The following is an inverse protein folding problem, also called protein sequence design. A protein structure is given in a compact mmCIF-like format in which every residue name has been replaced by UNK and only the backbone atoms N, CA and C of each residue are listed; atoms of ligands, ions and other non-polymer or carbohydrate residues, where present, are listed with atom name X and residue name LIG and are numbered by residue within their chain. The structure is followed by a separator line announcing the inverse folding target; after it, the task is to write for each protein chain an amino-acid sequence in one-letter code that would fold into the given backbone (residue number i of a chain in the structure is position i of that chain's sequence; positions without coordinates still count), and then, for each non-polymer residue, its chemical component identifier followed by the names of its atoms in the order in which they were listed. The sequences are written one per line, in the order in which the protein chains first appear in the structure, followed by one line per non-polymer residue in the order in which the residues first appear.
data_IF_681538431481
#
_entry.id   IF_681538431481
#
_cell.length_a   1.000
_cell.length_b   1.000
_cell.length_c   1.000
_cell.angle_alpha   90.00
_cell.angle_beta   90.00
_cell.angle_gamma   90.00
#
_symmetry.space_group_name_H-M   'P 1'
#
loop_
_entity.id
_entity.type
_entity.pdbx_description
1 polymer ?
#
# COMPACT_ATOMS: atom_id res chain seq x y z
N UNK A 1 12.57 89.89 6.47
CA UNK A 1 11.84 88.70 5.71
C UNK A 1 11.80 87.40 6.16
N UNK A 2 10.57 86.97 5.96
CA UNK A 2 10.20 85.53 6.83
C UNK A 2 11.44 84.27 6.47
N UNK A 3 11.59 83.28 7.41
CA UNK A 3 11.08 82.08 7.66
C UNK A 3 11.44 81.38 8.56
N UNK A 4 10.26 81.55 9.45
CA UNK A 4 10.11 80.01 10.23
C UNK A 4 10.13 78.41 9.30
N UNK A 5 10.04 77.36 9.95
CA UNK A 5 9.60 76.08 9.03
C UNK A 5 10.31 75.09 9.98
N UNK A 6 9.56 74.63 10.96
CA UNK A 6 9.34 73.15 11.01
C UNK A 6 10.30 72.15 11.87
N UNK A 7 9.96 72.01 13.30
CA UNK A 7 11.10 71.24 13.87
C UNK A 7 9.99 69.85 13.94
N UNK A 8 10.37 68.93 12.93
CA UNK A 8 9.36 67.62 12.81
C UNK A 8 9.87 66.99 14.33
N UNK A 9 8.04 66.73 14.68
CA UNK A 9 8.38 66.21 15.69
C UNK A 9 8.52 64.69 15.35
N UNK A 10 9.73 63.81 15.56
CA UNK A 10 9.58 62.56 15.36
C UNK A 10 9.36 61.93 16.32
N UNK A 11 8.12 61.06 16.25
CA UNK A 11 7.62 60.58 17.42
C UNK A 11 8.18 59.16 17.31
N UNK A 12 9.57 58.57 18.13
CA UNK A 12 10.21 57.51 18.61
C UNK A 12 8.83 56.66 18.87
N UNK A 13 8.22 55.67 17.56
CA UNK A 13 7.83 54.15 17.96
C UNK A 13 8.90 53.49 18.75
N UNK A 14 8.24 53.15 19.62
CA UNK A 14 8.94 52.17 21.04
C UNK A 14 8.64 50.73 20.80
N UNK A 15 10.01 50.10 20.03
CA UNK A 15 9.66 48.53 19.49
C UNK A 15 9.50 47.96 20.93
N UNK A 16 8.21 47.80 20.95
CA UNK A 16 8.26 46.68 22.39
C UNK A 16 9.21 45.04 21.80
N UNK A 17 9.96 44.74 22.95
CA UNK A 17 10.64 43.50 23.20
C UNK A 17 9.64 42.16 23.35
N UNK A 18 10.62 40.98 22.94
CA UNK A 18 9.71 39.93 23.06
C UNK A 18 9.98 39.41 24.85
N UNK A 19 9.09 39.01 25.82
CA UNK A 19 9.42 38.48 26.85
C UNK A 19 10.30 37.34 27.33
N UNK A 20 11.07 36.90 28.22
CA UNK A 20 11.66 35.36 28.43
C UNK A 20 10.60 34.63 28.73
N UNK A 21 9.22 34.78 29.59
CA UNK A 21 8.18 34.21 29.49
C UNK A 21 7.67 33.77 28.87
N UNK A 22 7.54 34.82 27.68
CA UNK A 22 6.62 34.38 26.56
C UNK A 22 7.38 32.98 25.58
N UNK A 23 8.89 33.27 25.45
CA UNK A 23 9.02 32.38 24.47
C UNK A 23 9.37 31.06 25.99
N UNK A 24 9.30 31.19 26.69
CA UNK A 24 9.46 29.69 27.50
C UNK A 24 7.75 29.00 27.77
N UNK A 25 6.86 29.65 27.79
CA UNK A 25 5.61 29.36 27.34
C UNK A 25 5.48 28.83 26.25
N UNK A 26 5.93 29.23 25.18
CA UNK A 26 5.86 29.08 23.66
C UNK A 26 6.25 27.58 23.66
N UNK A 27 7.74 27.36 23.65
CA UNK A 27 8.47 26.02 23.30
C UNK A 27 7.71 25.12 24.57
N UNK A 28 7.10 25.29 25.55
CA UNK A 28 6.33 24.58 26.68
C UNK A 28 5.71 23.75 25.93
N UNK A 29 4.64 24.66 25.10
CA UNK A 29 3.18 24.48 24.38
C UNK A 29 3.71 23.58 23.21
N UNK A 30 5.17 24.00 22.54
CA UNK A 30 5.34 23.30 21.15
C UNK A 30 5.51 21.65 21.60
N UNK A 31 6.55 21.69 22.75
CA UNK A 31 6.82 20.49 23.68
C UNK A 31 5.93 19.56 23.76
N UNK A 32 4.82 19.82 24.26
CA UNK A 32 3.47 19.31 24.85
C UNK A 32 2.72 19.11 23.05
N UNK A 33 2.30 19.43 21.78
CA UNK A 33 1.89 18.99 20.97
C UNK A 33 2.81 18.21 20.26
N UNK A 34 4.41 18.53 20.46
CA UNK A 34 5.26 17.76 19.59
C UNK A 34 4.92 16.17 19.78
N UNK A 35 4.79 15.94 21.33
CA UNK A 35 4.38 14.85 21.97
C UNK A 35 3.34 13.55 21.94
N UNK A 36 2.29 14.54 21.13
CA UNK A 36 1.36 14.01 20.97
C UNK A 36 0.90 13.70 19.42
N UNK A 37 1.51 14.21 18.53
CA UNK A 37 1.57 14.25 16.77
C UNK A 37 2.32 13.13 16.98
N UNK A 38 2.11 11.93 16.56
CA UNK A 38 2.33 10.56 15.57
C UNK A 38 1.13 10.43 15.05
N UNK A 39 1.68 10.18 13.46
CA UNK A 39 0.54 9.76 13.10
C UNK A 39 0.26 8.16 12.84
N UNK A 40 -0.99 7.62 13.21
CA UNK A 40 -1.31 6.29 13.18
C UNK A 40 -1.31 6.18 12.31
N UNK A 41 -0.82 6.55 10.73
CA UNK A 41 -1.00 6.21 9.39
C UNK A 41 -0.95 5.03 8.68
N UNK A 42 0.29 4.30 9.64
CA UNK A 42 0.78 2.68 9.35
C UNK A 42 -0.18 1.33 8.99
N UNK A 43 -0.64 1.59 9.49
CA UNK A 43 -1.98 -0.04 9.88
C UNK A 43 -2.89 0.36 9.05
N UNK A 44 -3.44 2.06 8.37
CA UNK A 44 -4.52 2.29 7.31
C UNK A 44 -3.81 2.04 6.29
N UNK A 45 -2.78 2.49 5.96
CA UNK A 45 -2.38 2.15 4.29
C UNK A 45 -2.24 0.76 4.43
N UNK A 46 -1.25 -0.33 5.78
CA UNK A 46 -1.36 -1.82 5.08
C UNK A 46 -2.87 -2.67 5.29
N UNK A 47 -3.96 -2.00 5.74
CA UNK A 47 -5.34 -2.53 5.57
C UNK A 47 -5.83 -1.82 4.21
N UNK A 48 -5.46 -1.35 3.41
CA UNK A 48 -5.24 -0.64 2.24
C UNK A 48 -5.54 -1.18 1.32
N UNK A 49 -3.86 -1.27 1.72
CA UNK A 49 -2.93 -2.47 0.36
C UNK A 49 -3.52 -3.68 0.09
N UNK A 50 -4.22 -4.57 1.48
CA UNK A 50 -4.55 -5.93 1.52
C UNK A 50 -6.10 -5.90 0.62
N UNK A 51 -6.70 -4.97 0.95
CA UNK A 51 -8.01 -4.63 0.11
C UNK A 51 -7.59 -4.57 -0.82
N UNK A 52 -6.81 -4.50 -1.55
CA UNK A 52 -6.39 -3.64 -2.97
C UNK A 52 -6.38 -5.26 -3.37
N UNK A 53 -5.22 -6.28 -2.70
CA UNK A 53 -4.98 -7.05 -3.01
C UNK A 53 -5.83 -8.06 -3.37
N UNK A 54 -6.68 -8.36 -2.43
CA UNK A 54 -7.76 -8.96 -2.67
C UNK A 54 -8.58 -9.15 -3.81
N UNK A 55 -8.87 -7.29 -4.38
CA UNK A 55 -9.70 -6.77 -5.02
C UNK A 55 -9.22 -7.56 -6.76
N UNK A 56 -7.77 -7.28 -6.39
CA UNK A 56 -6.65 -7.31 -7.81
C UNK A 56 -6.81 -9.20 -7.68
N UNK A 57 -6.39 -9.71 -7.21
CA UNK A 57 -6.79 -11.69 -7.09
C UNK A 57 -8.35 -11.70 -7.45
N UNK A 58 -9.03 -11.11 -7.24
CA UNK A 58 -10.72 -11.84 -7.82
C UNK A 58 -10.93 -11.61 -8.98
N UNK A 59 -10.12 -10.13 -9.42
CA UNK A 59 -10.15 -9.93 -10.82
C UNK A 59 -9.32 -10.93 -11.58
N UNK A 60 -8.05 -11.35 -10.97
CA UNK A 60 -7.24 -12.53 -12.08
C UNK A 60 -7.77 -13.79 -11.76
N UNK A 61 -8.72 -14.18 -10.76
CA UNK A 61 -9.16 -15.24 -10.51
C UNK A 61 -10.62 -15.52 -11.71
N UNK A 62 -11.21 -14.51 -12.07
CA UNK A 62 -12.40 -14.08 -13.13
C UNK A 62 -11.83 -14.46 -14.48
N UNK A 63 -10.37 -13.92 -14.49
CA UNK A 63 -10.18 -13.88 -15.59
C UNK A 63 -9.32 -15.74 -15.88
N UNK A 64 -8.69 -15.85 -14.88
CA UNK A 64 -8.58 -17.35 -14.96
C UNK A 64 -9.59 -18.32 -15.13
N UNK A 65 -10.54 -18.48 -14.37
CA UNK A 65 -12.18 -19.02 -14.59
C UNK A 65 -12.77 -18.63 -16.03
N UNK A 66 -13.04 -17.57 -16.66
CA UNK A 66 -12.61 -17.37 -18.39
C UNK A 66 -12.15 -18.23 -19.21
N UNK A 67 -10.95 -18.25 -18.99
CA UNK A 67 -9.70 -19.06 -19.81
C UNK A 67 -10.04 -20.29 -19.63
N UNK A 68 -9.91 -20.78 -18.69
CA UNK A 68 -10.61 -22.29 -18.48
C UNK A 68 -12.14 -22.59 -18.91
N UNK A 69 -12.83 -21.83 -19.28
CA UNK A 69 -14.13 -22.24 -20.02
C UNK A 69 -13.86 -22.13 -21.09
N UNK A 70 -12.46 -21.68 -21.78
CA UNK A 70 -12.62 -21.87 -23.77
C UNK A 70 -11.78 -22.67 -23.62
N UNK A 71 -10.81 -22.39 -22.75
CA UNK A 71 -9.50 -23.57 -23.58
C UNK A 71 -9.63 -25.20 -22.41
N UNK A 72 -10.75 -24.70 -21.39
CA UNK A 72 -10.64 -26.64 -20.84
C UNK A 72 -9.30 -26.87 -20.03
N UNK A 73 -8.76 -25.91 -19.93
CA UNK A 73 -7.05 -25.75 -19.21
C UNK A 73 -6.54 -24.63 -19.06
N UNK A 74 -6.18 -24.28 -17.31
CA UNK A 74 -5.16 -23.04 -17.48
C UNK A 74 -4.73 -23.17 -18.04
N UNK A 75 -4.03 -21.33 -17.70
CA UNK A 75 -2.55 -21.22 -18.53
C UNK A 75 -1.32 -21.58 -18.01
N UNK A 76 -0.17 -21.65 -18.54
CA UNK A 76 1.20 -22.64 -18.35
C UNK A 76 1.08 -22.00 -17.24
N UNK A 77 2.05 -22.56 -16.21
CA UNK A 77 2.64 -22.29 -14.83
C UNK A 77 3.55 -23.57 -14.18
N UNK A 78 4.12 -22.83 -13.02
CA UNK A 78 5.21 -23.14 -12.39
C UNK A 78 4.18 -24.48 -11.46
N UNK A 79 4.36 -25.78 -11.35
CA UNK A 79 4.49 -26.42 -10.10
C UNK A 79 4.68 -25.48 -8.80
N UNK A 80 3.47 -26.09 -7.51
CA UNK A 80 3.88 -25.52 -6.13
C UNK A 80 4.89 -26.11 -5.85
N UNK A 81 5.96 -25.41 -5.07
CA UNK A 81 7.05 -25.81 -4.43
C UNK A 81 8.39 -26.55 -5.90
N UNK A 82 8.01 -25.90 -6.99
CA UNK A 82 9.19 -25.69 -7.63
C UNK A 82 9.52 -24.59 -8.37
N UNK A 83 10.85 -24.56 -8.61
CA UNK A 83 11.81 -23.24 -9.15
C UNK A 83 11.45 -23.06 -9.99
N UNK A 84 10.87 -23.31 -10.90
CA UNK A 84 10.06 -23.38 -12.30
C UNK A 84 9.57 -22.23 -12.56
N UNK A 85 10.12 -22.13 -13.72
CA UNK A 85 9.22 -20.34 -14.17
C UNK A 85 8.17 -20.13 -13.96
N UNK A 86 7.74 -19.03 -12.83
CA UNK A 86 6.41 -18.47 -13.16
C UNK A 86 5.62 -18.40 -13.98
N UNK A 87 4.52 -18.62 -13.85
CA UNK A 87 4.08 -18.50 -15.66
C UNK A 87 3.45 -16.98 -15.87
N UNK A 88 3.99 -16.66 -16.83
CA UNK A 88 3.46 -14.81 -16.99
C UNK A 88 2.09 -14.52 -17.16
N UNK A 89 1.04 -14.78 -15.99
CA UNK A 89 -0.19 -14.33 -16.65
C UNK A 89 0.14 -13.21 -17.55
N UNK A 90 0.19 -12.36 -17.81
CA UNK A 90 -0.17 -11.18 -18.31
C UNK A 90 -0.05 -11.70 -20.03
N UNK A 91 1.17 -12.60 -20.28
CA UNK A 91 1.02 -13.14 -21.67
C UNK A 91 -0.35 -13.83 -22.24
N UNK A 92 -1.21 -14.64 -21.40
CA UNK A 92 -2.05 -15.63 -21.31
C UNK A 92 -3.84 -15.11 -20.91
N UNK A 93 -3.53 -14.13 -19.97
CA UNK A 93 -5.01 -13.37 -19.83
C UNK A 93 -5.19 -11.89 -20.61
N UNK A 94 -4.29 -11.62 -21.29
CA UNK A 94 -4.13 -9.96 -22.31
C UNK A 94 -5.66 -9.82 -22.35
N UNK A 95 -6.16 -10.68 -22.83
CA UNK A 95 -7.52 -10.86 -24.13
C UNK A 95 -8.96 -10.82 -22.88
N UNK A 96 -8.85 -11.47 -21.40
CA UNK A 96 -9.63 -11.63 -20.09
C UNK A 96 -9.73 -10.71 -18.96
N UNK A 97 -8.67 -9.99 -19.05
CA UNK A 97 -8.66 -9.38 -18.19
C UNK A 97 -8.25 -7.57 -18.56
N UNK A 98 -8.95 -6.69 -18.00
CA UNK A 98 -8.76 -5.34 -18.92
C UNK A 98 -7.62 -4.67 -18.40
N UNK A 99 -6.87 -4.88 -17.50
CA UNK A 99 -5.77 -4.26 -16.94
C UNK A 99 -4.53 -5.17 -16.96
N UNK A 100 -2.90 -4.74 -17.30
CA UNK A 100 -2.26 -5.10 -16.63
C UNK A 100 -2.04 -5.56 -15.27
N UNK A 101 -1.79 -6.80 -14.95
CA UNK A 101 -1.21 -7.53 -13.52
C UNK A 101 0.23 -6.86 -13.14
N UNK A 102 -0.11 -6.02 -12.83
CA UNK A 102 1.17 -4.76 -12.53
C UNK A 102 1.48 -5.64 -10.92
N UNK A 103 2.76 -5.61 -10.36
CA UNK A 103 2.69 -6.80 -8.85
C UNK A 103 1.74 -6.38 -7.98
N UNK A 104 1.95 -7.25 -6.85
CA UNK A 104 1.62 -6.66 -5.69
C UNK A 104 1.92 -5.30 -4.92
N UNK A 105 1.06 -4.71 -3.90
CA UNK A 105 1.16 -3.38 -3.33
C UNK A 105 2.68 -3.33 -2.30
N UNK A 106 3.20 -4.33 -2.47
CA UNK A 106 4.46 -4.27 -1.08
C UNK A 106 5.71 -4.72 -2.66
N UNK A 107 5.70 -4.25 -3.75
CA UNK A 107 6.26 -4.75 -5.08
C UNK A 107 7.09 -6.02 -5.11
N UNK A 108 5.88 -7.00 -4.89
CA UNK A 108 6.03 -8.32 -5.35
C UNK A 108 5.23 -8.98 -6.52
N UNK A 109 5.72 -9.80 -6.94
CA UNK A 109 4.86 -10.15 -8.33
C UNK A 109 4.14 -11.30 -7.69
N UNK A 110 2.68 -11.41 -8.07
CA UNK A 110 2.07 -12.00 -7.84
C UNK A 110 1.86 -13.84 -8.40
N UNK A 111 1.72 -14.67 -7.18
CA UNK A 111 2.62 -16.07 -7.41
C UNK A 111 1.01 -16.89 -8.19
N UNK A 112 1.53 -17.61 -9.02
CA UNK A 112 0.25 -18.24 -9.48
C UNK A 112 1.07 -19.46 -10.22
N UNK A 113 0.21 -20.72 -9.98
CA UNK A 113 0.79 -21.90 -9.95
C UNK A 113 -0.01 -23.39 -9.73
N UNK A 114 0.11 -24.28 -10.08
CA UNK A 114 -0.41 -25.53 -10.35
C UNK A 114 -0.64 -26.24 -8.95
N UNK A 115 -1.38 -26.59 -7.94
CA UNK A 115 -0.98 -27.77 -6.91
C UNK A 115 -1.63 -29.55 -7.76
N UNK A 116 -1.64 -30.32 -6.61
CA UNK A 116 -1.74 -31.91 -7.26
C UNK A 116 -3.09 -31.83 -7.26
N UNK A 117 -3.38 -32.61 -8.38
CA UNK A 117 -4.91 -32.69 -8.47
C UNK A 117 -5.91 -31.99 -9.82
N UNK A 118 -5.06 -31.36 -10.72
CA UNK A 118 -5.63 -30.22 -11.41
C UNK A 118 -6.02 -28.64 -10.99
N UNK A 119 -5.75 -28.52 -9.56
CA UNK A 119 -5.74 -27.34 -9.21
C UNK A 119 -5.05 -26.27 -9.33
N UNK A 120 -5.26 -25.29 -9.27
CA UNK A 120 -4.44 -23.97 -9.64
C UNK A 120 -4.52 -22.88 -8.46
N UNK A 121 -3.97 -22.12 -8.40
CA UNK A 121 -3.70 -21.21 -6.98
C UNK A 121 -3.21 -20.03 -7.76
N UNK A 122 -3.79 -18.32 -7.01
CA UNK A 122 -2.87 -17.30 -7.31
C UNK A 122 -3.09 -16.35 -5.68
N UNK A 123 -1.70 -15.62 -5.51
CA UNK A 123 -1.65 -15.09 -4.25
C UNK A 123 -0.38 -14.02 -4.53
N UNK A 124 -0.03 -13.53 -2.82
CA UNK A 124 0.82 -12.79 -2.77
C UNK A 124 1.13 -13.01 -1.53
N UNK A 125 2.44 -13.15 -1.37
CA UNK A 125 3.36 -13.16 -0.02
C UNK A 125 3.18 -11.68 0.65
N UNK A 126 2.17 -11.00 0.77
CA UNK A 126 2.39 -10.31 1.25
C UNK A 126 3.44 -8.83 1.65
N UNK A 127 3.59 -8.04 2.94
CA UNK A 127 4.50 -7.70 3.12
C UNK A 127 6.09 -8.11 3.42
N UNK A 128 6.01 -9.04 4.12
CA UNK A 128 7.47 -10.13 4.31
C UNK A 128 7.75 -10.71 3.27
N UNK A 129 7.30 -11.44 2.74
CA UNK A 129 7.88 -11.97 1.63
C UNK A 129 8.24 -12.89 1.75
N UNK A 130 8.26 -13.64 2.92
CA UNK A 130 7.97 -14.77 3.49
C UNK A 130 7.19 -15.69 3.34
N UNK A 131 7.74 -17.23 2.72
CA UNK A 131 6.62 -18.47 2.76
C UNK A 131 6.51 -19.23 3.83
N UNK A 132 5.87 -18.40 4.71
CA UNK A 132 5.35 -19.40 6.43
C UNK A 132 4.39 -19.73 6.15
N UNK A 133 3.50 -19.40 5.72
CA UNK A 133 1.90 -19.11 6.06
C UNK A 133 1.54 -20.83 5.28
N UNK A 134 0.89 -21.88 6.38
CA UNK A 134 0.48 -22.93 6.39
C UNK A 134 -0.75 -22.55 5.59
N UNK A 135 -1.08 -23.27 4.20
CA UNK A 135 -2.50 -23.36 3.51
C UNK A 135 -3.80 -23.06 4.21
N UNK A 136 -3.54 -23.11 5.42
CA UNK A 136 -4.95 -23.38 6.07
C UNK A 136 -5.23 -22.00 6.84
N UNK A 137 -4.08 -21.29 7.23
CA UNK A 137 -4.12 -19.83 8.02
C UNK A 137 -4.80 -18.84 7.13
N UNK A 138 -5.01 -18.68 5.57
CA UNK A 138 -4.91 -17.64 4.81
C UNK A 138 -6.74 -17.18 5.19
N UNK A 139 -7.34 -17.42 6.03
CA UNK A 139 -8.65 -17.50 6.19
C UNK A 139 -8.66 -16.11 6.76
N UNK A 140 -7.71 -16.11 8.16
CA UNK A 140 -7.51 -15.08 9.08
C UNK A 140 -7.27 -13.74 8.90
N UNK A 141 -8.40 -12.99 9.50
CA UNK A 141 -7.85 -11.29 9.13
C UNK A 141 -6.67 -10.89 9.64
N UNK A 142 -5.66 -11.48 10.43
CA UNK A 142 -4.08 -11.24 11.00
C UNK A 142 -3.41 -11.72 10.22
N UNK A 143 -3.81 -12.48 9.15
CA UNK A 143 -2.42 -12.89 8.22
C UNK A 143 -2.17 -12.27 7.09
N UNK A 144 -1.19 -12.09 6.71
CA UNK A 144 -1.05 -10.60 5.84
C UNK A 144 -0.77 -11.40 4.38
N UNK A 145 -0.84 -12.46 3.98
CA UNK A 145 -0.54 -13.60 2.81
C UNK A 145 -1.80 -13.88 2.62
N UNK A 146 -2.34 -13.46 1.04
CA UNK A 146 -4.02 -13.86 0.32
C UNK A 146 -3.71 -14.70 -0.61
N UNK A 147 -4.42 -16.23 -0.67
CA UNK A 147 -4.14 -16.89 -1.57
C UNK A 147 -5.74 -17.35 -1.97
N UNK A 148 -5.93 -17.46 -3.17
CA UNK A 148 -6.92 -17.78 -3.48
C UNK A 148 -6.96 -19.03 -4.79
N UNK A 149 -7.81 -20.09 -4.45
CA UNK A 149 -8.08 -21.66 -5.04
C UNK A 149 -9.07 -21.43 -5.86
N UNK A 150 -8.67 -22.09 -7.39
CA UNK A 150 -9.39 -22.44 -8.18
C UNK A 150 -9.80 -23.70 -8.04
N UNK A 151 -11.06 -24.22 -7.60
CA UNK A 151 -11.40 -25.38 -7.87
C UNK A 151 -12.27 -25.89 -9.34
N UNK A 152 -12.25 -26.59 -10.07
CA UNK A 152 -13.19 -26.86 -11.02
C UNK A 152 -12.97 -28.18 -11.27
#
# INVERSE_FOLDING_TARGET
MESGMGEGMTTSVHREGFTLIEVMVAVAVIALVASVVLPKTYYLVDKAKLTRTRSELNSIKTALEAYYEEHKEFPPGGYYHSDSAKGDLNQWLADYIDREIEGDPWRGEYEYGYLPGDYCYIGSWGPDRERDSEPESSHTAEDDDIYLWLEF
#
